data_IF_875093768114
#
_entry.id   IF_875093768114
#
_cell.length_a   1.000
_cell.length_b   1.000
_cell.length_c   1.000
_cell.angle_alpha   90.00
_cell.angle_beta   90.00
_cell.angle_gamma   90.00
#
_symmetry.space_group_name_H-M   'P 1'
#
loop_
_entity.id
_entity.type
_entity.pdbx_description
1 polymer ?
#
# COMPACT_ATOMS: atom_id res chain seq x y z
N UNK A 1 -30.17 -7.52 -1.99
CA UNK A 1 -29.80 -6.23 -2.01
C UNK A 1 -28.53 -5.99 -3.31
N UNK A 2 -28.64 -5.40 -4.01
CA UNK A 2 -27.62 -4.06 -4.73
C UNK A 2 -26.82 -3.25 -3.72
N UNK A 3 -25.32 -4.09 -3.47
CA UNK A 3 -24.04 -2.52 -2.84
C UNK A 3 -24.53 -1.72 -3.11
N UNK A 4 -24.47 -0.06 -2.20
CA UNK A 4 -24.34 1.24 -1.81
C UNK A 4 -23.08 1.50 -2.78
N UNK A 5 -22.22 1.01 -1.79
CA UNK A 5 -20.66 1.86 -1.92
C UNK A 5 -19.94 1.04 -3.06
N UNK A 6 -19.81 -0.24 -3.18
CA UNK A 6 -19.04 -0.86 -4.10
C UNK A 6 -19.91 -2.51 -4.95
N UNK A 7 -19.19 -2.96 -5.97
CA UNK A 7 -19.97 -4.30 -6.03
C UNK A 7 -19.10 -5.34 -5.65
N UNK A 8 -17.78 -5.32 -5.32
CA UNK A 8 -16.92 -6.35 -5.14
C UNK A 8 -16.50 -6.64 -3.81
N UNK A 9 -17.21 -6.01 -2.74
CA UNK A 9 -17.20 -6.26 -1.42
C UNK A 9 -18.72 -5.75 -0.86
N UNK A 10 -18.56 -6.11 0.26
CA UNK A 10 -20.21 -5.88 1.26
C UNK A 10 -20.39 -4.67 1.49
N UNK A 11 -21.01 -4.08 1.38
CA UNK A 11 -21.18 -2.20 1.94
C UNK A 11 -20.80 -2.28 3.63
N UNK A 12 -20.83 -3.43 4.20
CA UNK A 12 -20.57 -3.22 6.03
C UNK A 12 -18.59 -3.70 5.53
N UNK A 13 -18.18 -4.55 4.95
CA UNK A 13 -16.83 -4.70 4.96
C UNK A 13 -16.23 -3.47 4.47
N UNK A 14 -16.80 -2.47 3.50
CA UNK A 14 -16.47 -1.34 3.03
C UNK A 14 -16.22 -0.55 4.09
N UNK A 15 -17.09 -0.15 4.91
CA UNK A 15 -17.74 0.90 6.07
C UNK A 15 -16.63 0.93 6.61
N UNK A 16 -16.46 -0.89 7.33
CA UNK A 16 -15.48 -1.23 8.31
C UNK A 16 -13.72 -0.37 7.82
N UNK A 17 -13.35 -0.70 6.51
CA UNK A 17 -12.18 -0.43 5.80
C UNK A 17 -11.82 1.01 6.01
N UNK A 18 -13.00 1.71 5.70
CA UNK A 18 -13.04 3.23 5.55
C UNK A 18 -13.10 3.23 7.48
N UNK A 19 -13.58 2.95 8.41
CA UNK A 19 -13.75 3.16 9.78
C UNK A 19 -12.46 2.82 10.30
N UNK A 20 -11.72 1.77 9.63
CA UNK A 20 -10.55 1.80 10.43
C UNK A 20 -9.03 2.44 9.86
N UNK A 21 -9.47 2.92 8.67
CA UNK A 21 -8.29 3.90 7.77
C UNK A 21 -8.88 5.68 8.87
N UNK A 22 -10.03 6.09 9.25
CA UNK A 22 -10.10 7.27 9.74
C UNK A 22 -9.77 7.33 10.84
N UNK A 23 -9.61 5.90 12.17
CA UNK A 23 -9.14 5.84 13.63
C UNK A 23 -7.33 6.02 13.17
N UNK A 24 -7.41 5.45 12.04
CA UNK A 24 -5.69 5.54 11.93
C UNK A 24 -5.51 6.94 11.71
N UNK A 25 -5.74 7.43 11.14
CA UNK A 25 -5.65 8.79 10.72
C UNK A 25 -5.87 9.82 12.12
N UNK A 26 -6.52 9.48 13.07
CA UNK A 26 -6.99 10.01 14.55
C UNK A 26 -5.64 9.55 15.16
N UNK A 27 -5.54 8.90 15.29
CA UNK A 27 -4.25 7.97 16.02
C UNK A 27 -2.71 8.50 15.69
N UNK A 28 -2.84 8.92 13.84
CA UNK A 28 -1.40 9.81 13.22
C UNK A 28 -1.28 10.67 14.27
N UNK A 29 -2.49 11.69 14.43
CA UNK A 29 -2.51 13.02 14.40
C UNK A 29 -2.19 13.41 16.03
N UNK A 30 -3.24 12.37 17.01
CA UNK A 30 -2.55 12.44 18.22
C UNK A 30 -1.41 12.01 18.97
N UNK A 31 -0.33 11.36 17.96
CA UNK A 31 0.25 10.51 18.81
C UNK A 31 1.46 12.07 18.47
N UNK A 32 1.38 13.08 17.99
CA UNK A 32 2.19 14.10 17.78
C UNK A 32 2.39 14.94 19.35
N UNK A 33 3.31 14.70 20.24
CA UNK A 33 4.00 15.28 21.11
C UNK A 33 5.24 15.50 21.04
N UNK A 34 5.59 16.52 21.50
CA UNK A 34 7.57 16.71 21.41
C UNK A 34 8.30 15.86 22.34
N UNK A 35 7.85 14.54 23.17
CA UNK A 35 8.16 13.67 23.89
C UNK A 35 8.46 12.67 22.65
N UNK A 36 7.04 12.48 21.78
CA UNK A 36 7.04 11.27 20.91
C UNK A 36 8.16 11.57 19.66
N UNK A 37 8.17 12.71 19.33
CA UNK A 37 9.23 13.05 18.38
C UNK A 37 11.12 13.35 18.69
N UNK A 38 11.29 13.23 20.13
CA UNK A 38 12.47 13.03 20.76
C UNK A 38 12.57 11.28 20.34
N UNK A 39 11.57 10.70 20.89
CA UNK A 39 11.89 9.27 20.89
C UNK A 39 12.03 8.16 19.67
N UNK A 40 11.62 9.15 18.44
CA UNK A 40 11.86 8.82 17.42
C UNK A 40 13.23 9.18 16.90
N UNK A 41 13.63 8.08 15.71
CA UNK A 41 14.88 8.05 15.10
C UNK A 41 14.97 9.30 14.48
N UNK A 42 15.28 10.85 15.04
CA UNK A 42 15.45 11.65 14.12
C UNK A 42 16.85 11.97 14.16
N UNK A 43 17.42 12.39 12.67
CA UNK A 43 18.64 12.55 12.54
C UNK A 43 19.53 13.42 12.55
N UNK A 44 19.65 14.18 13.62
CA UNK A 44 20.68 14.99 14.37
C UNK A 44 21.39 15.72 13.52
N UNK A 45 22.38 15.13 12.82
CA UNK A 45 22.94 15.67 11.59
C UNK A 45 22.26 16.31 10.23
N UNK A 46 21.23 15.57 9.73
CA UNK A 46 20.22 16.13 9.23
C UNK A 46 19.82 17.27 9.23
N UNK A 47 19.08 17.33 10.02
CA UNK A 47 18.56 18.72 10.80
C UNK A 47 19.26 19.80 11.20
N UNK A 48 20.36 19.81 11.40
CA UNK A 48 21.86 20.81 11.63
C UNK A 48 22.01 21.40 10.45
N UNK A 49 21.97 20.72 9.26
CA UNK A 49 22.11 20.87 8.05
C UNK A 49 21.02 21.57 7.24
N UNK A 50 19.69 20.54 7.62
CA UNK A 50 18.96 21.79 7.10
C UNK A 50 18.33 23.09 7.80
N UNK A 51 18.58 23.30 9.11
CA UNK A 51 18.45 24.87 9.64
C UNK A 51 19.63 25.42 8.82
N UNK A 52 20.72 25.06 9.27
CA UNK A 52 22.26 25.60 8.41
C UNK A 52 21.67 25.99 6.83
N UNK A 53 21.61 25.84 5.90
CA UNK A 53 21.53 25.74 4.11
C UNK A 53 20.25 25.91 4.18
N UNK A 54 18.73 26.43 4.90
CA UNK A 54 17.63 26.54 4.29
C UNK A 54 17.39 27.69 5.54
N UNK A 55 17.98 28.19 6.34
CA UNK A 55 17.42 28.87 7.29
C UNK A 55 16.20 28.99 8.08
N UNK A 56 16.04 27.73 8.24
CA UNK A 56 14.85 27.54 9.18
C UNK A 56 15.53 27.56 10.35
N UNK A 57 14.47 28.18 11.34
CA UNK A 57 14.61 27.54 12.75
C UNK A 57 14.02 26.43 13.29
N UNK A 58 14.46 26.48 14.71
CA UNK A 58 14.88 24.88 15.28
C UNK A 58 13.03 24.68 15.21
N UNK A 59 12.52 25.47 15.68
CA UNK A 59 10.89 25.23 15.80
C UNK A 59 10.53 25.14 14.60
N UNK A 60 10.30 25.48 13.71
CA UNK A 60 9.89 25.30 12.18
C UNK A 60 10.33 23.70 12.12
N UNK A 61 12.03 23.50 12.14
CA UNK A 61 12.13 22.45 11.76
C UNK A 61 11.70 21.10 12.09
N UNK A 62 10.82 21.12 13.50
CA UNK A 62 10.78 20.38 14.25
C UNK A 62 9.10 19.92 14.08
N UNK A 63 8.45 20.77 13.92
CA UNK A 63 6.97 21.13 13.22
C UNK A 63 7.13 20.17 12.04
N UNK A 64 8.30 20.82 10.99
CA UNK A 64 8.00 20.40 9.92
C UNK A 64 8.15 18.96 9.78
N UNK A 65 9.42 18.17 10.19
CA UNK A 65 9.36 16.24 10.97
C UNK A 65 8.06 16.25 11.44
N UNK A 66 7.89 16.57 12.26
CA UNK A 66 6.32 15.97 12.95
C UNK A 66 5.40 15.19 11.74
N UNK A 67 4.97 16.89 11.09
CA UNK A 67 4.23 16.37 10.10
C UNK A 67 5.00 15.70 8.76
N UNK A 68 5.63 15.36 8.58
CA UNK A 68 6.14 14.33 7.61
C UNK A 68 6.49 12.97 8.35
N UNK A 69 6.56 12.88 9.90
CA UNK A 69 6.10 11.30 10.48
C UNK A 69 4.80 11.20 10.44
N UNK A 70 3.75 11.99 10.61
CA UNK A 70 2.10 12.10 10.61
C UNK A 70 2.03 11.61 9.30
N UNK A 71 2.55 12.10 7.67
CA UNK A 71 2.33 11.71 6.18
C UNK A 71 2.79 10.32 6.43
N UNK A 72 4.22 10.13 7.26
CA UNK A 72 4.41 8.48 6.34
C UNK A 72 3.38 7.56 7.31
N UNK A 73 2.96 7.51 8.21
CA UNK A 73 1.99 6.94 9.24
C UNK A 73 0.83 6.94 8.38
N UNK A 74 0.31 8.07 7.70
CA UNK A 74 -0.75 7.59 7.07
C UNK A 74 -0.51 7.28 5.88
N UNK A 75 0.49 7.00 5.13
CA UNK A 75 0.79 6.45 3.60
C UNK A 75 0.49 4.83 4.04
N UNK A 76 0.91 4.36 5.32
CA UNK A 76 1.08 3.00 5.74
C UNK A 76 -0.25 2.87 5.98
N UNK A 77 -1.15 4.16 6.73
CA UNK A 77 -2.74 3.27 6.67
C UNK A 77 -3.18 3.31 5.56
N UNK A 78 -2.72 3.86 4.38
CA UNK A 78 -3.31 3.84 3.09
C UNK A 78 -3.09 2.24 2.35
N UNK A 79 -2.12 2.03 2.61
CA UNK A 79 -1.80 0.49 2.42
C UNK A 79 -2.36 -0.51 2.88
N UNK A 80 -2.67 -0.54 4.22
CA UNK A 80 -3.42 -1.14 5.16
C UNK A 80 -4.57 -1.16 4.50
N UNK A 81 -5.56 0.12 4.33
CA UNK A 81 -6.70 0.25 3.57
C UNK A 81 -6.87 -0.81 2.14
N UNK A 82 -5.68 -0.77 1.60
CA UNK A 82 -6.13 -1.46 0.15
C UNK A 82 -5.86 -3.24 0.24
N UNK A 83 -5.02 -3.34 1.64
CA UNK A 83 -4.72 -5.04 1.75
C UNK A 83 -6.56 -5.56 2.38
N UNK A 84 -6.72 -4.39 3.06
CA UNK A 84 -8.48 -4.83 4.03
C UNK A 84 -9.10 -4.92 3.10
N UNK A 85 -9.34 -4.03 2.22
CA UNK A 85 -10.27 -3.63 0.55
C UNK A 85 -10.23 -4.93 0.18
N UNK A 86 -9.22 -5.48 -0.45
CA UNK A 86 -8.94 -6.67 -1.67
C UNK A 86 -9.08 -8.18 -0.94
N UNK A 87 -9.00 -8.30 1.14
CA UNK A 87 -8.85 -9.73 1.66
C UNK A 87 -10.53 -9.43 1.63
N UNK A 88 -11.23 -8.28 1.06
CA UNK A 88 -12.41 -8.38 1.73
C UNK A 88 -13.78 -9.62 0.10
N UNK A 89 -12.54 -9.00 -0.82
CA UNK A 89 -13.19 -9.86 -1.90
C UNK A 89 -13.46 -11.29 -1.82
N UNK A 90 -14.18 -12.04 -2.03
CA UNK A 90 -14.05 -13.39 -2.06
C UNK A 90 -13.04 -14.49 -2.57
N UNK A 91 -12.70 -15.28 -2.28
CA UNK A 91 -11.71 -16.07 -2.45
C UNK A 91 -9.96 -15.39 -2.68
N UNK A 92 -9.77 -14.50 -1.43
CA UNK A 92 -8.62 -13.80 -1.20
C UNK A 92 -8.74 -13.65 0.23
N UNK A 93 -7.43 -13.06 0.80
CA UNK A 93 -7.40 -12.78 2.29
C UNK A 93 -6.28 -11.87 2.00
N UNK A 94 -5.89 -11.05 3.74
CA UNK A 94 -4.72 -10.52 3.97
C UNK A 94 -3.32 -11.58 4.19
N UNK A 95 -2.09 -11.09 3.79
CA UNK A 95 -1.05 -12.02 3.88
C UNK A 95 -0.65 -12.00 5.05
N UNK A 96 -1.59 -12.12 6.25
CA UNK A 96 -0.72 -12.37 7.70
C UNK A 96 0.35 -13.49 7.95
N UNK A 97 1.38 -13.10 8.52
CA UNK A 97 2.50 -13.47 8.60
C UNK A 97 2.39 -14.46 7.05
N UNK A 98 2.07 -14.09 6.12
CA UNK A 98 3.16 -14.83 4.75
C UNK A 98 4.04 -14.17 4.27
N UNK A 99 4.27 -12.91 4.37
CA UNK A 99 4.93 -11.84 4.00
C UNK A 99 4.26 -11.28 2.79
N UNK A 100 3.05 -11.68 2.35
CA UNK A 100 2.59 -11.51 1.07
C UNK A 100 1.49 -10.44 1.74
N UNK A 101 1.06 -9.40 1.07
CA UNK A 101 0.10 -7.86 1.11
C UNK A 101 -1.40 -8.57 1.27
N UNK A 102 -1.44 -9.31 0.19
CA UNK A 102 -2.34 -10.01 -0.40
C UNK A 102 -2.02 -11.61 -0.93
N UNK A 103 -3.10 -12.83 -0.80
CA UNK A 103 -3.10 -14.12 -1.61
C UNK A 103 -4.42 -14.92 -1.84
N UNK A 104 -4.61 -15.01 -2.77
CA UNK A 104 -5.81 -16.25 -2.62
C UNK A 104 -6.20 -16.84 -2.09
N UNK A 105 -7.15 -17.52 -1.48
CA UNK A 105 -7.40 -18.79 -0.77
C UNK A 105 -6.61 -19.83 -1.34
N UNK A 106 -6.65 -20.00 -2.04
CA UNK A 106 -6.47 -21.37 -2.98
C UNK A 106 -5.17 -21.52 -3.40
N UNK A 107 -3.88 -20.77 -3.27
CA UNK A 107 -3.21 -20.15 -3.22
C UNK A 107 -2.28 -20.06 -4.67
N UNK A 108 -3.66 -19.56 -5.73
CA UNK A 108 -3.29 -19.09 -6.95
C UNK A 108 -2.77 -18.03 -7.39
N UNK A 109 -2.44 -16.92 -6.46
CA UNK A 109 -2.12 -15.69 -6.32
C UNK A 109 -1.75 -15.02 -4.87
N UNK A 110 -0.64 -14.74 -5.21
CA UNK A 110 0.22 -14.31 -4.05
C UNK A 110 0.89 -12.20 -4.65
N UNK A 111 0.75 -11.42 -3.60
CA UNK A 111 1.12 -9.78 -4.38
C UNK A 111 1.68 -9.42 -2.79
N UNK A 112 2.57 -8.60 -3.32
CA UNK A 112 3.38 -7.88 -2.66
C UNK A 112 2.80 -5.70 -3.28
N UNK A 113 2.62 -5.26 -2.06
CA UNK A 113 2.32 -3.75 -2.83
C UNK A 113 3.66 -2.40 -2.35
N UNK A 114 3.68 -1.77 -3.50
CA UNK A 114 4.39 -0.74 -3.81
C UNK A 114 3.40 1.04 -3.71
N UNK A 115 3.77 1.67 -3.20
CA UNK A 115 3.41 3.16 -2.68
C UNK A 115 3.47 4.07 -3.02
N UNK A 116 5.39 3.79 -3.21
CA UNK A 116 6.58 4.84 -3.69
C UNK A 116 7.62 4.29 -4.68
N UNK A 117 8.36 5.17 -4.90
CA UNK A 117 9.06 4.67 -5.82
C UNK A 117 10.46 4.14 -4.81
N UNK A 118 10.46 2.46 -5.01
CA UNK A 118 11.69 2.25 -4.29
C UNK A 118 13.44 1.99 -5.04
N UNK A 119 14.35 1.76 -4.24
CA UNK A 119 15.61 2.10 -4.31
C UNK A 119 15.57 0.12 -5.25
N UNK A 120 16.52 0.20 -6.40
CA UNK A 120 16.93 -1.03 -7.24
C UNK A 120 16.83 -2.12 -6.27
N UNK A 121 17.71 -2.11 -5.09
CA UNK A 121 18.78 -3.34 -4.70
C UNK A 121 17.11 -3.40 -3.63
N UNK A 122 15.85 -2.81 -3.60
CA UNK A 122 15.05 -3.41 -2.90
C UNK A 122 14.22 -4.13 -4.23
N UNK A 123 13.83 -3.18 -4.89
CA UNK A 123 12.83 -4.05 -5.98
C UNK A 123 13.90 -5.54 -6.14
N UNK A 124 15.13 -5.64 -6.51
CA UNK A 124 15.65 -7.09 -6.67
C UNK A 124 15.21 -8.00 -5.27
N UNK A 125 15.63 -7.27 -4.29
CA UNK A 125 14.81 -8.09 -3.51
C UNK A 125 13.84 -8.82 -3.31
N UNK A 126 12.83 -8.07 -3.68
CA UNK A 126 11.21 -8.62 -3.69
C UNK A 126 10.85 -9.38 -4.93
N UNK A 127 11.70 -8.86 -5.87
CA UNK A 127 11.70 -10.18 -7.17
C UNK A 127 12.58 -11.39 -6.99
N UNK A 128 13.35 -11.57 -6.45
CA UNK A 128 13.99 -12.82 -5.74
C UNK A 128 13.08 -13.20 -4.70
N UNK A 129 12.38 -12.94 -3.94
CA UNK A 129 11.83 -13.21 -3.25
C UNK A 129 10.64 -14.22 -4.10
N UNK A 130 9.58 -13.17 -4.59
CA UNK A 130 8.66 -13.64 -5.60
C UNK A 130 8.96 -14.54 -6.29
N UNK A 131 9.83 -14.83 -7.26
CA UNK A 131 10.92 -15.76 -7.79
C UNK A 131 11.02 -17.16 -7.10
N UNK A 132 11.84 -17.23 -5.94
CA UNK A 132 11.82 -18.03 -4.85
C UNK A 132 10.79 -18.81 -4.74
N UNK A 133 9.65 -17.93 -4.67
CA UNK A 133 8.38 -18.76 -3.82
C UNK A 133 7.63 -19.30 -5.30
N UNK A 134 7.89 -18.62 -6.45
CA UNK A 134 7.26 -19.33 -7.64
C UNK A 134 7.79 -20.06 -7.87
N UNK A 135 9.32 -21.08 -7.37
CA UNK A 135 9.84 -22.22 -7.79
C UNK A 135 9.27 -23.19 -6.96
N UNK A 136 8.75 -23.01 -5.75
CA UNK A 136 7.84 -24.00 -5.03
C UNK A 136 6.74 -23.94 -5.18
N UNK A 137 5.53 -23.00 -5.62
CA UNK A 137 4.40 -22.40 -6.02
C UNK A 137 4.16 -22.38 -7.59
N UNK A 138 4.30 -23.73 -8.80
CA UNK A 138 4.33 -23.45 -9.54
C UNK A 138 3.27 -23.31 -10.66
N UNK A 139 2.06 -23.28 -9.94
CA UNK A 139 0.72 -22.53 -10.87
C UNK A 139 0.09 -21.74 -10.46
N UNK A 140 0.72 -20.89 -9.35
CA UNK A 140 0.55 -19.33 -8.40
C UNK A 140 0.84 -18.64 -9.60
N UNK A 141 0.56 -17.17 -9.27
CA UNK A 141 1.28 -15.90 -10.07
C UNK A 141 1.55 -15.13 -8.86
N UNK A 142 2.86 -14.27 -9.09
CA UNK A 142 2.87 -13.64 -8.21
C UNK A 142 2.94 -11.90 -8.77
N UNK A 143 2.87 -11.29 -7.97
CA UNK A 143 2.88 -9.84 -8.29
C UNK A 143 3.39 -9.14 -7.59
N UNK A 144 4.50 -8.02 -7.79
CA UNK A 144 4.54 -6.57 -7.61
C UNK A 144 3.63 -5.67 -7.51
N UNK A 145 2.44 -5.32 -7.02
CA UNK A 145 1.15 -4.44 -7.38
C UNK A 145 1.71 -2.87 -7.06
N UNK A 146 2.35 -2.11 -8.16
CA UNK A 146 2.77 -0.56 -8.17
C UNK A 146 1.83 0.32 -8.33
N UNK A 147 1.22 0.82 -6.80
CA UNK A 147 -0.29 2.16 -6.89
C UNK A 147 0.86 3.26 -7.37
N UNK A 148 1.83 3.93 -7.72
CA UNK A 148 1.69 4.69 -8.30
C UNK A 148 2.18 5.13 -9.73
N UNK A 149 2.01 3.61 -10.70
CA UNK A 149 1.19 3.53 -11.82
C UNK A 149 0.23 4.08 -11.82
N UNK A 150 -0.14 5.06 -12.96
CA UNK A 150 -2.00 5.11 -12.90
C UNK A 150 -2.34 4.77 -13.99
N UNK A 151 -1.99 4.21 -15.35
CA UNK A 151 -2.86 3.90 -15.79
C UNK A 151 -2.55 2.56 -15.93
N UNK A 152 -3.34 1.36 -16.79
CA UNK A 152 -3.65 0.09 -16.85
C UNK A 152 -2.17 -0.31 -17.28
N UNK A 153 -1.43 -1.51 -16.36
CA UNK A 153 -0.30 -1.66 -16.93
C UNK A 153 0.01 -3.12 -15.80
N UNK A 154 0.01 -4.14 -16.91
CA UNK A 154 0.72 -5.47 -16.31
C UNK A 154 1.57 -6.24 -17.73
N UNK A 155 3.10 -6.31 -16.65
CA UNK A 155 4.30 -6.87 -17.59
C UNK A 155 4.66 -7.97 -17.13
N UNK A 156 5.42 -8.87 -17.70
CA UNK A 156 6.22 -9.64 -16.89
C UNK A 156 7.21 -8.98 -16.24
N UNK A 157 7.67 -9.37 -14.69
CA UNK A 157 9.04 -8.49 -14.61
C UNK A 157 10.38 -9.12 -14.79
N UNK A 158 10.88 -8.14 -15.42
CA UNK A 158 12.65 -7.90 -15.94
C UNK A 158 13.46 -7.50 -15.00
N UNK A 159 14.21 -7.98 -14.02
CA UNK A 159 15.17 -6.84 -13.09
C UNK A 159 16.72 -7.13 -14.23
N UNK A 160 17.42 -6.51 -13.66
CA UNK A 160 19.08 -6.56 -14.43
C UNK A 160 19.40 -5.26 -14.50
N UNK A 161 20.44 -5.14 -15.72
CA UNK A 161 20.95 -3.83 -16.75
C UNK A 161 21.30 -4.13 -17.85
N UNK A 162 22.06 -3.18 -18.69
CA UNK A 162 22.49 -3.59 -20.14
C UNK A 162 23.10 -4.98 -20.31
N UNK A 163 23.99 -5.35 -19.21
CA UNK A 163 24.69 -6.59 -19.29
C UNK A 163 24.34 -8.24 -19.07
N UNK A 164 22.60 -7.93 -18.21
CA UNK A 164 22.24 -9.15 -17.95
C UNK A 164 20.66 -8.64 -17.89
N UNK A 165 19.57 -9.62 -17.86
CA UNK A 165 18.45 -9.56 -17.56
C UNK A 165 18.10 -10.80 -16.88
N UNK A 166 17.14 -10.50 -16.18
CA UNK A 166 16.34 -11.85 -15.07
C UNK A 166 14.81 -12.25 -15.45
N UNK A 167 14.38 -12.48 -15.68
CA UNK A 167 12.78 -12.84 -15.37
C UNK A 167 11.93 -14.05 -15.06
N UNK A 168 11.15 -14.34 -14.48
CA UNK A 168 10.27 -15.36 -14.05
C UNK A 168 8.72 -15.43 -14.59
N UNK A 169 8.71 -16.85 -15.07
CA UNK A 169 6.97 -17.12 -16.10
C UNK A 169 5.74 -16.84 -15.20
N UNK A 170 5.84 -16.58 -14.13
CA UNK A 170 4.90 -16.57 -13.15
C UNK A 170 5.30 -15.09 -11.94
N UNK A 171 6.07 -14.36 -12.43
CA UNK A 171 6.33 -13.17 -11.67
C UNK A 171 6.03 -11.96 -12.36
N UNK A 172 5.04 -11.24 -12.26
CA UNK A 172 4.76 -9.54 -12.38
C UNK A 172 4.85 -8.40 -12.53
N UNK A 173 5.02 -7.45 -12.78
CA UNK A 173 4.71 -6.33 -12.32
C UNK A 173 3.35 -5.63 -12.91
N UNK A 174 2.66 -5.00 -12.02
CA UNK A 174 1.24 -4.87 -12.42
C UNK A 174 0.64 -3.47 -11.82
N UNK A 175 0.14 -2.66 -11.99
CA UNK A 175 -0.84 -1.27 -11.57
C UNK A 175 -1.58 -1.86 -10.38
N UNK A 176 -2.00 -0.61 -9.80
CA UNK A 176 -2.33 -0.83 -8.66
C UNK A 176 -4.39 -1.20 -8.94
N UNK A 177 -4.32 -0.08 -10.42
CA UNK A 177 -5.96 -0.31 -10.86
C UNK A 177 -5.94 -1.39 -11.90
N UNK A 178 -4.91 -2.21 -12.28
CA UNK A 178 -4.95 -3.86 -13.19
C UNK A 178 -5.31 -4.49 -12.02
N UNK A 179 -4.59 -4.53 -10.87
CA UNK A 179 -4.74 -5.79 -10.12
C UNK A 179 -6.04 -5.84 -9.65
N UNK A 180 -6.84 -4.47 -9.51
CA UNK A 180 -8.13 -4.55 -8.50
C UNK A 180 -8.91 -5.24 -9.94
N UNK A 181 -8.74 -5.04 -11.07
CA UNK A 181 -9.62 -5.58 -11.93
C UNK A 181 -9.28 -7.23 -12.37
N UNK A 182 -8.09 -7.74 -11.86
CA UNK A 182 -7.36 -8.93 -11.77
C UNK A 182 -8.06 -9.97 -10.69
N UNK A 183 -8.15 -8.90 -9.72
CA UNK A 183 -8.52 -9.59 -8.53
C UNK A 183 -10.19 -9.72 -8.02
N UNK A 184 -11.01 -8.67 -8.83
CA UNK A 184 -12.38 -8.25 -9.06
C UNK A 184 -13.18 -9.35 -10.30
N UNK A 185 -12.75 -9.63 -10.84
CA UNK A 185 -12.63 -10.77 -12.33
C UNK A 185 -13.68 -9.38 -13.01
N UNK A 186 -13.74 -7.90 -12.89
CA UNK A 186 -14.31 -6.79 -13.57
C UNK A 186 -13.45 -5.61 -13.86
N UNK A 187 -13.44 -4.63 -14.72
CA UNK A 187 -12.88 -3.91 -15.51
C UNK A 187 -13.78 -2.54 -14.23
N UNK A 188 -12.56 -1.85 -14.05
CA UNK A 188 -12.89 -0.15 -13.91
C UNK A 188 -13.13 0.05 -12.24
N UNK A 189 -12.95 -1.55 -11.67
CA UNK A 189 -12.99 -1.90 -10.05
C UNK A 189 -12.36 -0.32 -9.63
N UNK A 190 -11.11 -0.10 -9.56
CA UNK A 190 -10.29 0.84 -9.10
C UNK A 190 -11.04 2.31 -9.04
N UNK A 191 -11.47 2.37 -10.23
CA UNK A 191 -12.21 3.80 -10.15
C UNK A 191 -14.02 3.94 -9.41
N UNK A 192 -14.27 2.53 -9.64
CA UNK A 192 -15.29 2.60 -8.73
C UNK A 192 -15.15 3.11 -7.34
N UNK A 193 -13.96 2.31 -6.61
CA UNK A 193 -13.90 2.44 -5.33
C UNK A 193 -13.46 4.22 -5.11
N UNK A 194 -12.56 4.53 -6.47
CA UNK A 194 -12.10 6.45 -6.21
C UNK A 194 -13.60 7.00 -5.92
N UNK A 195 -14.49 6.29 -6.75
CA UNK A 195 -15.66 6.96 -6.77
C UNK A 195 -16.63 6.82 -5.45
N UNK A 196 -16.97 5.93 -5.06
CA UNK A 196 -17.63 5.65 -3.78
C UNK A 196 -16.57 6.08 -2.70
N UNK A 197 -15.14 6.09 -2.25
CA UNK A 197 -14.66 6.72 -1.21
C UNK A 197 -14.78 8.84 -1.44
N UNK A 198 -15.15 9.07 -2.45
CA UNK A 198 -15.98 10.40 -2.36
C UNK A 198 -17.03 10.73 -2.53
N UNK A 199 -17.89 10.08 -1.57
CA UNK A 199 -19.26 9.89 -1.64
C UNK A 199 -19.25 9.34 0.22
N UNK A 200 -18.20 9.26 0.87
CA UNK A 200 -17.91 9.32 2.66
C UNK A 200 -18.41 10.28 3.14
N UNK A 201 -19.20 10.15 4.24
CA UNK A 201 -19.19 11.98 4.65
C UNK A 201 -17.75 12.26 5.82
N UNK A 202 -17.33 13.08 5.79
CA UNK A 202 -16.10 13.96 6.40
C UNK A 202 -16.69 12.85 8.32
N UNK A 203 -17.97 12.99 8.27
CA UNK A 203 -17.83 12.81 9.51
C UNK A 203 -18.39 11.14 9.69
N UNK A 204 -17.40 9.86 10.09
CA UNK A 204 -18.00 8.13 10.07
C UNK A 204 -18.68 7.90 11.48
N UNK A 205 -19.64 8.13 11.65
CA UNK A 205 -20.24 7.60 12.98
C UNK A 205 -20.24 6.53 12.98
N UNK A 206 -18.77 5.89 12.67
CA UNK A 206 -19.22 4.39 13.80
C UNK A 206 -19.66 3.94 14.67
N UNK A 207 -20.94 3.01 14.64
CA UNK A 207 -21.53 2.46 15.73
C UNK A 207 -20.37 1.32 15.76
N UNK A 208 -19.94 1.39 17.08
CA UNK A 208 -19.12 0.57 17.39
C UNK A 208 -20.07 -0.32 18.18
#
# INVERSE_FOLDING_TARGET
MKNKYVDFVSDDHFLKCVANLHTDYLKAKNNVTKKHFYSNKVDTIKLTFDAKFNAIDEESLIRAEILRQIDKSINNSIGTFHEQILGGIAGFEVGNLSGFDIKATDGSLFAIFKFEHLPKNIEDCIFEKLSKNAQIFKKSKFYLVDFTIKNHFKEKWIIGNDEYSVSHKNVFMISGHSFYDVISETDETFKKLEAAVLTIPNEIKVKI
#
